data_IF_128144269147
#
_entry.id   IF_128144269147
#
_cell.length_a   1.000
_cell.length_b   1.000
_cell.length_c   1.000
_cell.angle_alpha   90.00
_cell.angle_beta   90.00
_cell.angle_gamma   90.00
#
_symmetry.space_group_name_H-M   'P 1'
#
loop_
_entity.id
_entity.type
_entity.pdbx_description
1 polymer ?
#
# COMPACT_ATOMS: atom_id res chain seq x y z
N UNK A 1 -5.47 10.26 23.89
CA UNK A 1 -5.56 10.37 22.72
C UNK A 1 -4.23 10.48 22.59
N UNK A 2 -3.18 10.03 21.83
CA UNK A 2 -2.44 11.24 20.94
C UNK A 2 -2.37 11.54 19.40
N UNK A 3 -3.18 13.22 19.44
CA UNK A 3 -3.16 13.27 18.38
C UNK A 3 -2.19 13.00 17.31
N UNK A 4 -2.93 12.20 16.07
CA UNK A 4 -3.10 11.92 14.98
C UNK A 4 -2.15 12.82 13.76
N UNK A 5 -0.68 13.40 14.09
CA UNK A 5 -0.70 14.26 13.52
C UNK A 5 -0.38 14.01 11.51
N UNK A 6 -1.64 14.86 11.41
CA UNK A 6 -1.48 14.46 9.62
C UNK A 6 -0.67 15.72 9.44
N UNK A 7 0.14 15.06 8.80
CA UNK A 7 2.02 15.52 7.89
C UNK A 7 0.99 15.79 6.41
N UNK A 8 1.33 17.05 6.58
CA UNK A 8 1.16 17.72 4.74
C UNK A 8 1.95 17.57 4.43
N UNK A 9 2.93 16.70 3.99
CA UNK A 9 3.82 16.09 2.65
C UNK A 9 3.47 15.93 1.41
N UNK A 10 3.54 16.83 0.21
CA UNK A 10 3.27 16.08 -0.69
C UNK A 10 3.86 14.99 -1.46
N UNK A 11 3.23 14.01 -1.39
CA UNK A 11 3.13 12.37 -2.05
C UNK A 11 4.67 12.50 -2.97
N UNK A 12 4.67 13.84 -3.73
CA UNK A 12 5.78 13.82 -5.12
C UNK A 12 6.89 14.84 -3.61
N UNK A 13 8.12 14.06 -4.18
CA UNK A 13 9.55 15.21 -3.81
C UNK A 13 9.64 14.78 -2.06
N UNK A 14 8.17 14.41 -1.10
CA UNK A 14 9.11 13.40 0.32
C UNK A 14 9.48 12.02 0.09
N UNK A 15 10.05 11.34 1.19
CA UNK A 15 10.02 10.04 1.53
C UNK A 15 8.61 9.44 1.64
N UNK A 16 8.08 8.31 0.78
CA UNK A 16 6.56 7.53 1.06
C UNK A 16 6.33 7.34 2.08
N UNK A 17 7.57 6.94 3.53
CA UNK A 17 7.63 6.61 4.77
C UNK A 17 7.11 7.84 5.40
N UNK A 18 7.41 9.17 4.65
CA UNK A 18 6.64 10.33 5.54
C UNK A 18 5.00 10.20 5.91
N UNK A 19 4.41 9.64 4.77
CA UNK A 19 2.79 9.79 4.63
C UNK A 19 2.16 8.74 5.28
N UNK A 20 2.97 7.56 5.97
CA UNK A 20 2.44 6.48 6.86
C UNK A 20 2.44 6.50 8.24
N UNK A 21 1.21 6.18 8.86
CA UNK A 21 1.76 5.89 10.51
C UNK A 21 3.27 5.67 10.62
N UNK A 22 3.46 5.88 11.96
CA UNK A 22 4.71 5.99 12.44
C UNK A 22 4.97 3.70 12.30
N UNK A 23 3.86 2.98 12.33
CA UNK A 23 3.71 2.19 12.63
C UNK A 23 4.25 1.32 10.62
N UNK A 24 4.77 1.92 10.13
CA UNK A 24 5.04 1.80 8.61
C UNK A 24 6.47 1.86 8.46
N UNK A 25 7.37 0.61 8.28
CA UNK A 25 8.93 0.24 8.00
C UNK A 25 8.90 0.24 6.00
N UNK A 26 9.49 1.37 5.65
CA UNK A 26 9.92 0.66 4.70
C UNK A 26 11.02 0.17 4.48
N UNK A 27 11.08 -0.90 3.45
CA UNK A 27 12.14 -1.77 3.57
C UNK A 27 12.72 -1.78 1.88
N UNK A 28 11.85 -1.11 0.76
CA UNK A 28 12.40 -1.13 -0.83
C UNK A 28 11.40 0.06 -0.73
N UNK A 29 12.41 0.88 -1.61
CA UNK A 29 11.46 2.19 -2.45
C UNK A 29 11.82 2.38 -3.91
N UNK A 30 10.98 2.32 -4.64
CA UNK A 30 11.74 2.58 -6.21
C UNK A 30 12.35 3.99 -6.49
N UNK A 31 12.83 4.37 -7.42
CA UNK A 31 12.97 6.01 -8.03
C UNK A 31 11.64 6.30 -8.96
N UNK A 32 11.73 7.17 -8.98
CA UNK A 32 10.69 7.69 -9.97
C UNK A 32 10.85 7.35 -11.27
N UNK A 33 9.68 6.84 -11.82
CA UNK A 33 9.32 5.67 -13.25
C UNK A 33 8.19 6.87 -13.99
N UNK A 34 8.67 7.20 -15.08
CA UNK A 34 7.57 7.32 -16.25
C UNK A 34 6.93 6.20 -16.37
N UNK A 35 5.42 6.42 -16.67
CA UNK A 35 4.51 5.76 -17.08
C UNK A 35 4.05 6.17 -18.34
N UNK A 36 4.30 5.99 -19.44
CA UNK A 36 4.15 6.65 -20.81
C UNK A 36 2.67 6.21 -21.43
N UNK A 37 2.36 5.10 -20.79
CA UNK A 37 1.01 4.44 -21.39
C UNK A 37 -0.41 5.05 -20.13
N UNK A 38 0.36 5.97 -19.57
CA UNK A 38 -0.74 6.97 -18.68
C UNK A 38 -1.07 8.22 -18.95
N UNK A 39 -0.96 8.89 -19.67
CA UNK A 39 -1.40 10.15 -19.89
C UNK A 39 -2.93 11.01 -20.36
N UNK A 40 -2.23 11.98 -20.15
CA UNK A 40 -3.50 12.78 -19.84
C UNK A 40 -2.91 14.80 -21.38
N UNK A 41 -3.09 15.08 -21.97
CA UNK A 41 -2.70 16.13 -22.57
C UNK A 41 -1.38 15.99 -23.09
N UNK A 42 -0.73 15.06 -23.52
CA UNK A 42 0.78 14.81 -23.71
C UNK A 42 1.99 14.88 -22.57
N UNK A 43 1.14 14.72 -20.92
CA UNK A 43 1.64 14.78 -19.95
C UNK A 43 1.68 13.17 -19.79
N UNK A 44 2.83 12.74 -19.62
CA UNK A 44 2.68 11.50 -18.97
C UNK A 44 2.82 11.08 -17.56
N UNK A 45 1.72 10.16 -16.62
CA UNK A 45 1.81 9.95 -15.37
C UNK A 45 3.67 9.73 -15.16
N UNK A 46 3.87 9.84 -13.39
CA UNK A 46 5.04 9.18 -13.23
C UNK A 46 4.42 8.07 -11.53
N UNK A 47 5.54 7.25 -11.45
CA UNK A 47 5.34 6.18 -10.61
C UNK A 47 6.38 6.25 -9.50
N UNK A 48 6.02 5.96 -8.46
CA UNK A 48 7.06 5.33 -7.37
C UNK A 48 6.49 4.60 -6.47
N UNK A 49 7.16 3.45 -6.21
CA UNK A 49 6.64 2.03 -5.26
C UNK A 49 7.62 2.26 -4.27
N UNK A 50 7.05 1.29 -3.35
CA UNK A 50 8.02 1.08 -1.95
C UNK A 50 7.04 -0.15 -1.46
N UNK A 51 7.95 -1.10 -0.83
CA UNK A 51 7.56 -2.16 -0.10
C UNK A 51 7.86 -1.51 1.42
N UNK A 52 6.90 -2.56 2.34
CA UNK A 52 7.92 -2.10 3.84
C UNK A 52 6.27 -2.97 4.83
N UNK A 53 6.59 -3.20 5.93
CA UNK A 53 6.21 -4.13 7.01
C UNK A 53 5.07 -3.15 7.93
N UNK A 54 4.04 -3.39 8.05
CA UNK A 54 3.64 -2.57 9.33
C UNK A 54 2.75 -3.40 10.24
N UNK A 55 3.08 -3.38 11.91
CA UNK A 55 2.47 -4.31 12.48
C UNK A 55 0.93 -3.23 13.09
N UNK A 56 -0.35 -3.90 12.70
CA UNK A 56 -1.38 -3.28 12.48
C UNK A 56 -2.08 -3.99 14.46
N UNK A 57 -2.58 -3.35 15.34
CA UNK A 57 -3.86 -3.26 16.47
C UNK A 57 -4.95 -2.29 16.27
N UNK A 58 -5.93 -2.87 16.46
CA UNK A 58 -6.93 -1.81 16.54
C UNK A 58 -6.91 -1.23 17.96
N UNK A 59 -7.78 -0.11 18.18
CA UNK A 59 -8.02 0.73 18.99
C UNK A 59 -8.26 -0.19 20.71
N UNK A 60 -8.78 -0.69 20.43
CA UNK A 60 -9.71 -1.68 21.58
C UNK A 60 -8.50 -2.78 21.82
N UNK A 61 -7.44 -2.63 21.60
CA UNK A 61 -6.57 -4.42 21.46
C UNK A 61 -5.58 -3.63 22.28
N UNK A 62 -4.73 -4.17 22.73
CA UNK A 62 -3.63 -4.43 23.68
C UNK A 62 -2.60 -3.84 22.41
N UNK A 63 -0.99 -3.90 22.39
CA UNK A 63 -0.33 -4.03 22.05
C UNK A 63 0.45 -5.35 21.72
N UNK A 64 -0.07 -6.42 22.75
CA UNK A 64 -0.40 -7.71 23.06
C UNK A 64 -1.06 -8.41 21.59
N UNK A 65 -1.79 -7.70 21.22
CA UNK A 65 -3.03 -8.31 19.98
C UNK A 65 -2.65 -7.59 18.60
N UNK A 66 -1.40 -7.06 18.63
CA UNK A 66 -0.64 -6.79 16.99
C UNK A 66 -0.85 -7.64 16.57
N UNK A 67 -1.56 -7.88 14.74
CA UNK A 67 -1.10 -8.59 13.46
C UNK A 67 0.03 -8.41 12.64
N UNK A 68 1.25 -9.05 12.77
CA UNK A 68 2.00 -8.82 11.73
C UNK A 68 1.64 -9.00 10.40
N UNK A 69 2.13 -7.55 9.43
CA UNK A 69 1.86 -7.60 8.21
C UNK A 69 3.07 -7.29 7.48
N UNK A 70 3.67 -8.66 6.57
CA UNK A 70 5.20 -8.14 5.83
C UNK A 70 4.88 -7.33 5.01
N UNK A 71 4.18 -6.95 4.84
CA UNK A 71 4.23 -6.52 2.66
C UNK A 71 3.12 -6.39 2.79
N UNK A 72 3.13 -4.49 3.02
CA UNK A 72 2.14 -3.28 2.43
C UNK A 72 2.77 -3.03 1.19
N UNK A 73 3.00 -3.28 0.01
CA UNK A 73 2.57 -2.59 -1.27
C UNK A 73 2.13 -1.29 -1.63
N UNK A 74 3.15 -0.50 -2.03
CA UNK A 74 2.56 1.16 -2.24
C UNK A 74 2.94 1.43 -3.70
N UNK A 75 1.91 1.89 -4.35
CA UNK A 75 2.49 2.85 -5.51
C UNK A 75 1.96 3.78 -5.44
N UNK A 76 2.46 5.25 -5.22
CA UNK A 76 1.95 6.48 -5.91
C UNK A 76 2.29 6.51 -7.33
N UNK A 77 0.79 6.74 -8.54
CA UNK A 77 0.58 7.05 -9.57
C UNK A 77 0.52 8.68 -9.55
N UNK A 78 1.04 9.77 -9.58
CA UNK A 78 0.97 11.26 -10.32
C UNK A 78 0.49 10.83 -11.35
N UNK A 79 -0.85 11.83 -11.64
CA UNK A 79 -1.58 11.99 -13.16
C UNK A 79 -1.10 13.41 -13.04
N UNK A 80 0.10 14.01 -13.58
CA UNK A 80 0.56 15.02 -13.86
C UNK A 80 -0.32 16.01 -14.74
N UNK A 81 -0.90 15.58 -15.22
CA UNK A 81 -1.87 16.19 -16.40
C UNK A 81 -3.26 16.84 -15.65
N UNK A 82 -3.87 16.51 -14.68
CA UNK A 82 -4.76 16.48 -13.87
C UNK A 82 -4.81 17.20 -12.21
N UNK A 83 -3.41 16.99 -12.18
CA UNK A 83 -3.04 17.37 -10.42
C UNK A 83 -3.51 15.81 -9.33
N UNK A 84 -3.38 15.00 -9.83
CA UNK A 84 -4.02 13.99 -9.00
C UNK A 84 -3.10 12.45 -8.84
N UNK A 85 -3.14 12.57 -7.53
CA UNK A 85 -2.39 11.08 -7.05
C UNK A 85 -3.22 9.83 -6.47
N UNK A 86 -3.21 8.88 -7.21
CA UNK A 86 -3.62 7.57 -7.32
C UNK A 86 -2.68 6.54 -6.25
N UNK A 87 -2.96 6.55 -4.98
CA UNK A 87 -2.03 5.55 -4.11
C UNK A 87 -2.57 4.25 -3.88
N UNK A 88 -2.29 3.34 -4.72
CA UNK A 88 -2.73 1.86 -4.87
C UNK A 88 -1.54 0.84 -3.50
N UNK A 89 -2.44 -0.01 -2.94
CA UNK A 89 -2.14 -0.71 -1.79
C UNK A 89 -2.44 -1.76 -1.61
N UNK A 90 -1.59 -2.65 -1.23
CA UNK A 90 -1.63 -4.02 -1.38
C UNK A 90 -1.11 -4.72 0.18
N UNK A 91 -1.97 -5.45 1.11
CA UNK A 91 -1.59 -6.23 2.27
C UNK A 91 -1.35 -7.60 1.84
N UNK A 92 0.01 -7.87 1.92
CA UNK A 92 -0.24 -9.24 2.22
C UNK A 92 -0.01 -9.75 4.10
N UNK A 93 -0.89 -10.61 4.59
CA UNK A 93 -1.00 -10.90 6.28
C UNK A 93 0.55 -12.05 6.00
N UNK A 94 0.73 -12.00 7.37
CA UNK A 94 1.81 -13.05 7.84
C UNK A 94 1.34 -13.55 9.01
N UNK A 95 0.76 -12.72 9.93
CA UNK A 95 0.33 -13.91 11.21
C UNK A 95 -0.45 -12.83 12.01
N UNK A 96 -1.71 -13.72 11.83
CA UNK A 96 -3.16 -13.08 12.62
C UNK A 96 -2.84 -13.83 13.98
N UNK A 97 -2.97 -12.87 15.05
CA UNK A 97 -2.28 -12.93 16.47
C UNK A 97 -4.15 -13.80 17.23
N UNK A 98 -3.63 -14.77 18.21
CA UNK A 98 -5.29 -15.51 18.64
C UNK A 98 -6.01 -14.43 19.53
N UNK A 99 -5.48 -13.38 19.74
CA UNK A 99 -6.00 -12.12 20.49
C UNK A 99 -7.13 -11.24 19.66
N UNK A 100 -6.23 -11.24 18.30
CA UNK A 100 -6.98 -10.40 17.01
C UNK A 100 -8.41 -10.66 17.07
N UNK A 101 -9.38 -10.13 17.21
CA UNK A 101 -10.75 -9.79 16.89
C UNK A 101 -11.00 -11.00 15.30
N UNK A 102 -9.95 -10.62 14.42
CA UNK A 102 -10.01 -11.39 13.01
C UNK A 102 -9.70 -12.58 13.09
N UNK A 103 -9.21 -13.23 13.74
CA UNK A 103 -9.01 -14.64 14.18
C UNK A 103 -9.84 -15.33 14.31
N UNK A 104 -11.22 -14.94 14.95
CA UNK A 104 -12.55 -16.04 14.83
C UNK A 104 -12.44 -16.16 13.67
N UNK A 105 -12.29 -15.12 12.64
CA UNK A 105 -13.39 -15.21 11.23
C UNK A 105 -11.84 -15.94 10.22
N UNK A 106 -11.21 -16.12 10.33
CA UNK A 106 -9.59 -16.12 9.40
C UNK A 106 -8.51 -17.25 9.81
N UNK A 107 -8.69 -17.54 10.80
CA UNK A 107 -8.43 -18.27 12.07
C UNK A 107 -6.85 -17.54 12.41
N UNK A 108 -6.28 -17.81 13.22
CA UNK A 108 -4.72 -17.37 14.37
C UNK A 108 -3.83 -18.28 13.33
N UNK A 109 -2.95 -17.92 13.64
CA UNK A 109 -1.54 -18.33 13.44
C UNK A 109 -0.84 -17.52 11.81
N UNK A 110 0.11 -18.56 11.42
CA UNK A 110 0.79 -18.12 10.24
C UNK A 110 0.11 -18.30 8.94
N UNK A 111 -0.06 -17.17 8.48
CA UNK A 111 -0.82 -17.43 7.01
C UNK A 111 -0.30 -18.09 5.91
N UNK A 112 -0.88 -18.80 5.72
CA UNK A 112 -0.80 -19.47 4.46
C UNK A 112 -0.04 -18.89 3.36
N UNK A 113 0.71 -18.77 2.94
CA UNK A 113 1.06 -17.69 1.63
C UNK A 113 0.18 -18.21 0.26
N UNK A 114 0.34 -16.87 -0.17
CA UNK A 114 -0.80 -17.33 -1.42
C UNK A 114 -0.49 -18.30 -2.80
N UNK A 115 0.73 -18.20 -2.52
CA UNK A 115 1.01 -19.70 -3.81
C UNK A 115 1.00 -20.89 -2.96
N UNK A 116 1.00 -21.17 -2.43
CA UNK A 116 1.02 -22.41 -1.70
C UNK A 116 -0.36 -22.70 -1.93
N UNK A 117 -1.27 -21.98 -1.21
CA UNK A 117 -2.63 -21.74 -1.44
C UNK A 117 -3.20 -22.06 -2.54
N UNK A 118 -2.19 -21.82 -3.79
CA UNK A 118 -2.85 -22.07 -5.38
C UNK A 118 -3.59 -20.05 -5.79
N UNK A 119 -3.15 -19.79 -4.96
CA UNK A 119 -3.55 -18.00 -5.47
C UNK A 119 -2.36 -17.27 -5.98
N UNK A 120 -2.69 -17.06 -6.80
CA UNK A 120 -1.58 -15.58 -7.31
C UNK A 120 -1.06 -14.70 -6.15
N UNK A 121 0.15 -14.57 -5.82
CA UNK A 121 1.10 -13.54 -4.85
C UNK A 121 0.42 -12.37 -4.98
N UNK A 122 0.81 -11.50 -3.54
CA UNK A 122 0.14 -10.52 -3.48
C UNK A 122 0.78 -9.47 -4.57
N UNK A 123 2.31 -9.53 -4.57
CA UNK A 123 3.61 -9.30 -5.25
C UNK A 123 2.81 -8.73 -6.49
N UNK A 124 2.24 -10.08 -7.43
CA UNK A 124 2.05 -10.59 -8.60
C UNK A 124 0.79 -9.40 -9.20
N UNK A 125 -0.32 -9.70 -8.38
CA UNK A 125 -1.29 -8.94 -8.17
C UNK A 125 -1.13 -7.45 -8.29
N UNK A 126 0.04 -7.15 -7.18
CA UNK A 126 0.22 -5.45 -6.99
C UNK A 126 0.87 -4.82 -8.58
N UNK A 127 1.69 -5.62 -8.73
CA UNK A 127 2.58 -5.78 -10.38
C UNK A 127 1.72 -5.57 -11.22
N UNK A 128 0.60 -6.09 -11.46
CA UNK A 128 -0.89 -6.13 -12.76
C UNK A 128 -1.54 -4.92 -12.14
N UNK A 129 -1.97 -4.68 -11.22
CA UNK A 129 -2.42 -3.53 -10.60
C UNK A 129 -1.92 -2.36 -11.78
N UNK A 130 -0.77 -2.05 -10.79
CA UNK A 130 -0.23 -0.42 -11.29
C UNK A 130 -0.10 -0.30 -13.09
N UNK A 131 1.06 -2.28 -13.52
CA UNK A 131 1.21 -1.73 -14.19
C UNK A 131 -0.02 -1.50 -15.59
N UNK A 132 -1.63 -2.47 -15.49
CA UNK A 132 -2.57 -2.47 -15.94
C UNK A 132 -3.15 -1.32 -15.52
N UNK A 133 -3.21 -0.27 -14.75
CA UNK A 133 -4.37 0.90 -14.46
C UNK A 133 -4.19 2.22 -15.60
N UNK A 134 -5.19 2.02 -15.94
CA UNK A 134 -5.87 3.16 -17.07
C UNK A 134 -6.83 3.75 -16.78
N UNK A 135 -6.69 4.91 -17.01
CA UNK A 135 -7.77 6.09 -17.03
C UNK A 135 -8.40 6.11 -18.49
N UNK A 136 -9.41 5.90 -18.16
CA UNK A 136 -10.97 6.06 -19.63
C UNK A 136 -11.45 6.65 -19.82
N UNK A 137 -11.82 7.54 -18.88
CA UNK A 137 -12.55 8.71 -18.94
C UNK A 137 -11.71 9.89 -18.10
N UNK A 138 -11.29 10.61 -18.85
CA UNK A 138 -10.50 11.66 -18.37
C UNK A 138 -11.39 12.92 -17.58
N UNK A 139 -12.61 12.74 -17.89
CA UNK A 139 -13.62 13.73 -17.49
C UNK A 139 -14.04 13.56 -15.73
N UNK A 140 -13.96 12.82 -15.46
CA UNK A 140 -13.86 11.86 -13.65
C UNK A 140 -12.63 13.76 -13.10
N UNK A 141 -11.79 13.81 -13.45
CA UNK A 141 -11.42 15.04 -12.83
C UNK A 141 -11.66 16.42 -13.14
#
# INVERSE_FOLDING_TARGET
MPEDIVYQHPLFGGKIASTFPHRFQVIEQSGVLEAPGLMYKNMPAVVITAVGQMAISKGRQGREAQNFVKVVYLANLHLKGVDTDVLVTAYEPIVINPFSESADTVGAGVAVPAAQAGCMPMEEVFKLAVTSFRVHDWGLF
#
